data_IF_913263366466
#
_entry.id   IF_913263366466
#
_cell.length_a   1.000
_cell.length_b   1.000
_cell.length_c   1.000
_cell.angle_alpha   90.00
_cell.angle_beta   90.00
_cell.angle_gamma   90.00
#
_symmetry.space_group_name_H-M   'P 1'
#
loop_
_entity.id
_entity.type
_entity.pdbx_description
1 polymer ?
#
# COMPACT_ATOMS: atom_id res chain seq x y z
N UNK A 1 32.02 1.60 -11.69
CA UNK A 1 31.93 -0.16 -11.05
C UNK A 1 30.94 0.08 -9.44
N UNK A 2 29.86 0.08 -9.35
CA UNK A 2 29.42 0.73 -7.85
C UNK A 2 27.55 0.13 -7.73
N UNK A 3 27.96 -0.94 -6.84
CA UNK A 3 26.83 -1.39 -5.71
C UNK A 3 25.54 -2.51 -6.51
N UNK A 4 26.21 -3.58 -6.58
CA UNK A 4 24.94 -4.51 -7.40
C UNK A 4 24.75 -5.53 -5.59
N UNK A 5 25.29 -5.61 -4.77
CA UNK A 5 25.66 -6.31 -3.68
C UNK A 5 24.23 -5.52 -2.37
N UNK A 6 24.08 -4.33 -2.77
CA UNK A 6 22.94 -3.36 -1.12
C UNK A 6 21.93 -4.22 -1.27
N UNK A 7 21.18 -4.91 -2.17
CA UNK A 7 19.85 -4.96 -2.31
C UNK A 7 19.37 -6.63 -2.40
N UNK A 8 20.59 -7.50 -2.32
CA UNK A 8 20.67 -8.53 -2.70
C UNK A 8 19.99 -9.54 -1.28
N UNK A 9 20.13 -9.05 0.20
CA UNK A 9 19.73 -9.94 1.28
C UNK A 9 18.10 -9.55 1.25
N UNK A 10 17.64 -8.13 1.23
CA UNK A 10 16.39 -7.15 0.92
C UNK A 10 15.36 -8.27 -0.01
N UNK A 11 16.22 -8.73 -1.59
CA UNK A 11 15.73 -9.23 -2.47
C UNK A 11 15.69 -10.81 -2.11
N UNK A 12 16.13 -11.46 -1.94
CA UNK A 12 16.14 -12.40 -1.40
C UNK A 12 15.12 -13.22 -0.27
N UNK A 13 15.01 -11.99 0.83
CA UNK A 13 13.70 -11.63 1.93
C UNK A 13 12.34 -11.94 1.17
N UNK A 14 12.49 -11.23 0.35
CA UNK A 14 11.03 -10.72 -0.21
C UNK A 14 11.21 -11.96 -1.33
N UNK A 15 12.05 -12.19 -2.16
CA UNK A 15 11.83 -13.52 -3.05
C UNK A 15 11.70 -14.97 -2.06
N UNK A 16 11.92 -14.90 -0.68
CA UNK A 16 11.27 -15.96 0.12
C UNK A 16 10.04 -16.03 0.52
N UNK A 17 9.83 -14.35 0.87
CA UNK A 17 8.02 -14.42 1.64
C UNK A 17 7.21 -14.87 0.02
N UNK A 18 7.50 -13.98 -0.94
CA UNK A 18 6.92 -14.40 -2.42
C UNK A 18 6.71 -16.14 -2.14
N UNK A 19 7.49 -16.76 -2.27
CA UNK A 19 7.60 -18.28 -2.18
C UNK A 19 6.84 -19.16 -1.34
N UNK A 20 6.86 -18.33 -0.15
CA UNK A 20 6.09 -18.88 1.19
C UNK A 20 4.69 -18.64 0.78
N UNK A 21 4.22 -17.46 0.25
CA UNK A 21 2.83 -16.80 -0.05
C UNK A 21 2.32 -17.56 -1.46
N UNK A 22 2.96 -17.41 -2.28
CA UNK A 22 2.49 -18.78 -3.32
C UNK A 22 2.54 -20.17 -2.76
N UNK A 23 3.14 -20.56 -2.16
CA UNK A 23 2.79 -22.06 -1.63
C UNK A 23 1.74 -22.01 -0.20
N UNK A 24 1.52 -20.98 0.05
CA UNK A 24 0.03 -20.98 1.30
C UNK A 24 -1.07 -20.64 0.19
N UNK A 25 -1.17 -19.95 -0.96
CA UNK A 25 -1.96 -19.42 -1.62
C UNK A 25 -2.49 -21.26 -2.80
N UNK A 26 -1.57 -21.77 -3.19
CA UNK A 26 -1.68 -22.82 -3.48
C UNK A 26 -1.99 -24.19 -2.82
N UNK A 27 -2.13 -23.93 -1.38
CA UNK A 27 -2.36 -25.19 -0.42
C UNK A 27 -3.72 -24.65 -0.25
N UNK A 28 -4.33 -23.27 0.36
CA UNK A 28 -5.31 -23.06 0.24
C UNK A 28 -6.24 -23.54 -0.71
N UNK A 29 -5.68 -23.24 -2.04
CA UNK A 29 -6.80 -23.12 -3.36
C UNK A 29 -7.47 -24.48 -3.76
N UNK A 30 -6.49 -25.69 -2.95
CA UNK A 30 -6.85 -27.48 -3.12
C UNK A 30 -7.22 -27.74 -1.95
N UNK A 31 -6.94 -27.05 -1.16
CA UNK A 31 -7.97 -26.79 0.12
C UNK A 31 -9.21 -26.93 -0.09
N UNK A 32 -9.84 -25.46 -0.85
CA UNK A 32 -10.89 -25.13 -1.09
C UNK A 32 -11.12 -26.50 -2.26
N UNK A 33 -10.57 -26.70 -3.43
CA UNK A 33 -11.30 -27.58 -4.31
C UNK A 33 -11.40 -28.89 -3.76
N UNK A 34 -10.81 -29.64 -2.69
CA UNK A 34 -11.30 -30.86 -2.25
C UNK A 34 -12.63 -30.83 -1.54
N UNK A 35 -12.95 -29.28 -0.76
CA UNK A 35 -14.40 -29.47 -0.15
C UNK A 35 -15.37 -29.19 -1.08
N UNK A 36 -15.42 -28.56 -2.07
CA UNK A 36 -16.09 -28.75 -3.19
C UNK A 36 -16.10 -30.33 -4.38
N UNK A 37 -15.24 -31.23 -4.39
CA UNK A 37 -15.54 -32.29 -4.29
C UNK A 37 -16.08 -33.06 -3.13
N UNK A 38 -15.84 -32.73 -1.77
CA UNK A 38 -16.50 -33.41 -1.37
C UNK A 38 -17.89 -32.99 -0.89
N UNK A 39 -18.63 -31.95 -1.47
CA UNK A 39 -19.68 -31.43 -1.21
C UNK A 39 -20.45 -32.02 -2.41
N UNK A 40 -19.38 -32.02 -3.79
CA UNK A 40 -20.79 -32.86 -4.84
C UNK A 40 -20.60 -34.18 -4.73
N UNK A 41 -19.76 -35.08 -3.81
CA UNK A 41 -19.63 -36.85 -3.55
C UNK A 41 -20.97 -36.94 -2.48
N UNK A 42 -21.22 -36.04 -1.70
CA UNK A 42 -22.12 -36.60 -0.39
C UNK A 42 -23.60 -36.01 -0.80
N UNK A 43 -24.48 -36.72 -0.16
CA UNK A 43 -25.86 -36.13 -0.63
C UNK A 43 -26.38 -35.52 0.78
N UNK A 44 -26.35 -34.06 0.79
CA UNK A 44 -26.37 -33.12 1.43
C UNK A 44 -27.97 -33.37 1.76
N UNK A 45 -27.83 -33.74 3.66
CA UNK A 45 -29.45 -33.72 4.39
C UNK A 45 -29.17 -32.13 5.68
N UNK A 46 -28.49 -31.68 5.70
CA UNK A 46 -27.92 -30.93 6.68
C UNK A 46 -26.84 -29.51 6.02
N UNK A 47 -27.25 -28.67 6.05
CA UNK A 47 -26.77 -27.08 5.41
C UNK A 47 -26.09 -26.62 6.46
N UNK A 48 -25.94 -27.18 7.93
CA UNK A 48 -24.83 -26.10 8.57
C UNK A 48 -24.05 -26.88 8.83
N UNK A 49 -23.49 -27.58 7.96
CA UNK A 49 -21.36 -27.98 8.40
C UNK A 49 -21.40 -26.81 7.12
N UNK A 50 -21.93 -26.42 6.19
CA UNK A 50 -21.69 -25.46 5.20
C UNK A 50 -21.27 -24.26 5.46
N UNK A 51 -22.22 -23.64 5.83
CA UNK A 51 -22.74 -22.85 6.31
C UNK A 51 -21.03 -21.98 7.67
N UNK A 52 -20.96 -23.41 8.48
CA UNK A 52 -19.54 -22.89 8.86
C UNK A 52 -18.27 -22.83 8.33
N UNK A 53 -18.41 -23.59 6.99
CA UNK A 53 -16.76 -23.56 6.83
C UNK A 53 -16.49 -22.33 5.56
N UNK A 54 -17.56 -21.99 4.73
CA UNK A 54 -17.59 -20.78 3.98
C UNK A 54 -17.08 -19.47 4.51
N UNK A 55 -17.51 -18.93 5.62
CA UNK A 55 -16.79 -17.79 6.67
C UNK A 55 -15.33 -17.81 6.74
N UNK A 56 -14.65 -19.06 6.76
CA UNK A 56 -13.56 -19.22 7.35
C UNK A 56 -12.54 -19.45 5.81
N UNK A 57 -13.20 -19.85 5.06
CA UNK A 57 -13.06 -20.00 3.69
C UNK A 57 -12.08 -18.45 3.50
N UNK A 58 -13.31 -17.68 3.15
CA UNK A 58 -13.45 -16.60 3.03
C UNK A 58 -12.38 -15.37 4.09
N UNK A 59 -12.46 -15.87 5.35
CA UNK A 59 -11.12 -14.85 6.29
C UNK A 59 -9.94 -15.77 5.38
N UNK A 60 -9.53 -16.84 5.28
CA UNK A 60 -7.99 -17.32 4.40
C UNK A 60 -7.83 -16.45 3.71
N UNK A 61 -8.66 -16.89 2.54
CA UNK A 61 -8.80 -15.87 1.21
C UNK A 61 -8.31 -14.44 1.38
N UNK A 62 -8.73 -13.53 2.43
CA UNK A 62 -9.06 -12.64 2.27
C UNK A 62 -7.41 -11.96 3.28
N UNK A 63 -6.92 -13.01 4.36
CA UNK A 63 -5.94 -12.98 4.87
C UNK A 63 -4.46 -12.98 3.65
N UNK A 64 -4.71 -14.67 3.21
CA UNK A 64 -4.08 -14.50 1.68
C UNK A 64 -3.72 -12.86 0.89
N UNK A 65 -4.73 -12.56 0.48
CA UNK A 65 -4.87 -11.39 -0.22
C UNK A 65 -4.03 -10.00 0.40
N UNK A 66 -3.81 -10.11 1.57
CA UNK A 66 -2.38 -8.84 1.95
C UNK A 66 -1.43 -9.04 1.24
N UNK A 67 -1.13 -7.21 0.64
CA UNK A 67 0.43 -7.06 0.22
C UNK A 67 1.12 -6.50 1.04
N UNK A 68 2.68 -7.14 1.19
CA UNK A 68 3.91 -6.61 2.26
C UNK A 68 3.85 -5.38 1.64
N UNK A 69 3.58 -4.02 2.54
CA UNK A 69 3.56 -2.39 2.49
C UNK A 69 4.80 -2.04 3.73
N UNK A 70 5.27 -0.81 2.83
CA UNK A 70 6.52 -0.24 3.38
C UNK A 70 5.81 0.96 3.68
N UNK A 71 5.09 1.38 4.36
CA UNK A 71 4.32 3.01 5.27
C UNK A 71 5.86 3.80 5.77
N UNK A 72 6.09 5.16 5.09
CA UNK A 72 6.64 5.89 5.65
C UNK A 72 5.66 7.20 6.53
N UNK A 73 5.93 7.44 7.06
CA UNK A 73 5.31 8.01 8.36
C UNK A 73 6.40 8.56 8.78
N UNK A 74 5.93 10.08 9.17
CA UNK A 74 6.13 11.26 10.03
C UNK A 74 5.75 12.75 9.88
N UNK A 75 6.36 13.88 9.99
CA UNK A 75 6.05 15.34 10.32
C UNK A 75 5.73 16.17 8.68
N UNK A 76 4.77 16.85 8.13
CA UNK A 76 4.88 17.48 7.08
C UNK A 76 6.61 17.89 6.62
N UNK A 77 6.67 17.66 5.71
CA UNK A 77 8.13 18.15 5.16
C UNK A 77 9.46 17.30 5.84
N UNK A 78 9.23 16.27 6.02
CA UNK A 78 10.56 15.75 7.01
C UNK A 78 11.33 14.59 5.88
N UNK A 79 11.04 14.34 4.38
CA UNK A 79 11.64 13.80 3.53
C UNK A 79 11.18 12.62 3.25
N UNK A 80 10.03 12.45 3.45
CA UNK A 80 9.21 10.75 3.08
C UNK A 80 9.26 10.31 2.08
N UNK A 81 9.16 11.12 0.46
CA UNK A 81 8.84 11.08 -0.43
C UNK A 81 10.19 10.93 -0.92
N UNK A 82 11.09 12.40 -0.61
CA UNK A 82 12.89 12.09 -1.04
C UNK A 82 13.36 10.94 -0.83
N UNK A 83 13.34 10.02 0.57
CA UNK A 83 13.73 8.28 0.94
C UNK A 83 12.79 7.87 0.10
N UNK A 84 12.03 7.58 -0.37
CA UNK A 84 11.33 6.86 -1.54
C UNK A 84 11.87 6.59 -2.40
N UNK A 85 12.20 8.17 -2.94
CA UNK A 85 12.99 8.50 -4.39
C UNK A 85 14.28 7.83 -4.42
N UNK A 86 14.56 8.16 -3.52
CA UNK A 86 16.32 7.73 -3.44
C UNK A 86 16.36 5.63 -2.88
N UNK A 87 15.31 5.36 -2.19
CA UNK A 87 15.09 3.85 -2.36
C UNK A 87 14.70 3.25 -3.93
N UNK A 88 13.95 3.52 -4.51
CA UNK A 88 13.89 3.76 -5.99
C UNK A 88 14.70 4.04 -7.07
N UNK A 89 15.57 4.84 -6.30
CA UNK A 89 16.55 5.63 -7.17
C UNK A 89 15.76 6.14 -8.60
N UNK A 90 15.06 6.70 -8.50
CA UNK A 90 14.10 7.68 -9.49
C UNK A 90 13.38 8.91 -8.62
N UNK A 91 12.87 9.71 -9.12
CA UNK A 91 12.31 10.41 -9.14
C UNK A 91 10.80 10.02 -9.20
N UNK A 92 10.52 9.35 -8.41
CA UNK A 92 9.36 8.72 -8.47
C UNK A 92 7.64 9.34 -8.13
N UNK A 93 7.82 10.32 -7.13
CA UNK A 93 7.37 11.37 -6.44
C UNK A 93 7.72 12.68 -6.13
N UNK A 94 6.57 13.58 -6.62
CA UNK A 94 7.34 15.03 -6.46
C UNK A 94 7.39 15.19 -4.89
N UNK A 95 8.50 16.19 -4.90
CA UNK A 95 9.51 16.78 -3.12
C UNK A 95 9.27 17.70 -3.27
N UNK A 96 8.49 18.73 -3.90
CA UNK A 96 8.29 20.36 -3.97
C UNK A 96 7.89 21.09 -2.11
N UNK A 97 8.61 21.64 -2.14
CA UNK A 97 8.16 22.88 -0.67
C UNK A 97 6.89 22.91 -0.39
N UNK A 98 6.18 22.75 -1.18
CA UNK A 98 4.36 23.30 -0.65
C UNK A 98 3.86 22.76 -2.03
N UNK A 99 2.64 22.60 -2.22
CA UNK A 99 1.95 22.04 -0.89
C UNK A 99 2.21 20.42 -0.78
N UNK A 100 2.31 19.76 0.23
CA UNK A 100 2.95 18.37 0.65
C UNK A 100 1.59 17.51 0.12
N UNK A 101 1.94 16.53 0.08
CA UNK A 101 1.26 14.91 -0.10
C UNK A 101 0.06 15.03 1.00
N UNK A 102 -1.10 15.50 0.27
CA UNK A 102 -2.45 15.35 1.09
C UNK A 102 -3.16 13.90 1.55
N UNK A 103 -3.02 13.03 0.43
CA UNK A 103 -3.40 11.47 0.24
C UNK A 103 -2.04 10.77 0.37
N UNK A 104 -2.47 9.34 0.98
CA UNK A 104 -1.72 8.29 0.85
C UNK A 104 -1.56 7.79 -0.94
N UNK A 105 -0.05 7.94 -1.28
CA UNK A 105 -0.02 7.56 -2.02
C UNK A 105 0.65 5.79 -2.03
N UNK A 106 0.39 4.96 -3.04
CA UNK A 106 0.40 3.61 -2.82
C UNK A 106 1.63 3.45 -4.08
N UNK A 107 2.48 2.67 -3.84
CA UNK A 107 3.41 2.81 -5.10
C UNK A 107 3.43 1.00 -4.96
N UNK A 108 3.38 0.50 -6.27
CA UNK A 108 3.40 -0.84 -6.73
C UNK A 108 3.98 -1.27 -8.20
N UNK A 109 3.80 -2.31 -8.13
CA UNK A 109 4.46 -2.80 -9.62
C UNK A 109 3.62 -2.74 -10.92
N UNK A 110 4.37 -2.27 -11.48
CA UNK A 110 3.40 -2.13 -13.46
C UNK A 110 4.14 -2.31 -14.43
N UNK A 111 4.29 -3.28 -15.14
CA UNK A 111 4.85 -2.91 -16.37
C UNK A 111 4.69 -2.12 -17.25
N UNK A 112 3.72 -1.27 -17.05
CA UNK A 112 3.79 -0.18 -18.27
C UNK A 112 3.20 1.26 -16.92
N UNK A 113 4.11 2.07 -16.96
CA UNK A 113 4.01 3.37 -15.54
C UNK A 113 2.40 4.02 -15.56
N UNK A 114 1.93 3.91 -15.04
CA UNK A 114 0.43 4.79 -14.46
C UNK A 114 0.27 5.40 -13.49
N UNK A 115 -0.50 6.46 -13.09
CA UNK A 115 -0.83 6.77 -11.84
C UNK A 115 -2.71 6.57 -11.81
N UNK A 116 -3.52 6.37 -10.99
CA UNK A 116 -4.44 6.51 -10.98
C UNK A 116 -5.36 7.36 -9.64
N UNK A 117 -5.83 7.53 -9.60
CA UNK A 117 -6.76 8.61 -8.63
C UNK A 117 -7.81 7.10 -7.76
N UNK A 118 -8.46 6.49 -6.74
CA UNK A 118 -9.18 5.43 -6.31
C UNK A 118 -9.58 6.38 -4.99
N UNK A 119 -10.98 6.30 -5.18
CA UNK A 119 -12.00 7.20 -3.88
C UNK A 119 -12.23 6.23 -2.67
N UNK A 120 -12.75 6.49 -2.10
CA UNK A 120 -13.04 6.03 -0.66
C UNK A 120 -13.17 4.67 -0.63
N UNK A 121 -14.48 4.16 -1.69
CA UNK A 121 -14.88 3.20 -1.55
C UNK A 121 -14.28 2.43 -2.63
N UNK A 122 -13.11 2.53 -3.48
CA UNK A 122 -12.32 1.73 -4.47
C UNK A 122 -12.87 1.80 -5.85
N UNK A 123 -13.40 3.01 -6.00
CA UNK A 123 -13.73 3.79 -7.13
C UNK A 123 -12.74 4.01 -8.23
N UNK A 124 -12.37 3.73 -9.59
CA UNK A 124 -11.29 4.31 -9.98
C UNK A 124 -12.24 5.79 -10.89
N UNK A 125 -11.18 6.89 -10.28
CA UNK A 125 -11.91 8.15 -10.30
C UNK A 125 -10.91 8.42 -11.89
N UNK A 126 -9.63 8.54 -12.16
CA UNK A 126 -9.32 8.80 -12.93
C UNK A 126 -7.70 8.20 -13.05
N UNK A 127 -7.63 7.90 -14.60
CA UNK A 127 -6.23 7.25 -14.46
C UNK A 127 -5.60 7.82 -15.71
N UNK A 128 -4.27 7.61 -15.78
CA UNK A 128 -3.64 8.20 -16.82
C UNK A 128 -2.13 7.24 -17.00
N UNK A 129 -1.43 7.05 -18.15
CA UNK A 129 -0.41 6.32 -18.04
C UNK A 129 1.14 7.55 -18.34
N UNK A 130 1.95 7.34 -17.82
CA UNK A 130 3.16 7.96 -18.14
C UNK A 130 4.21 7.26 -18.44
N UNK A 131 5.77 8.17 -18.95
CA UNK A 131 6.64 7.35 -19.25
C UNK A 131 7.89 7.65 -18.23
N UNK A 132 8.88 7.60 -18.50
CA UNK A 132 10.05 7.94 -17.27
C UNK A 132 10.27 9.05 -16.71
N UNK A 133 9.14 10.12 -16.87
CA UNK A 133 9.06 11.12 -15.97
C UNK A 133 8.39 10.67 -14.89
N UNK A 134 8.00 11.57 -13.63
CA UNK A 134 7.27 11.71 -12.59
C UNK A 134 5.77 11.27 -12.78
N UNK A 135 4.99 10.80 -12.33
CA UNK A 135 3.62 10.81 -12.46
C UNK A 135 3.12 12.10 -12.03
N UNK A 136 1.73 12.53 -13.04
CA UNK A 136 1.08 14.01 -13.17
C UNK A 136 0.94 14.44 -11.81
N UNK A 137 1.53 15.90 -11.36
CA UNK A 137 1.73 16.32 -9.95
C UNK A 137 0.09 16.49 -9.34
N UNK A 138 -0.90 16.82 -10.45
CA UNK A 138 -2.12 17.20 -9.66
C UNK A 138 -2.86 15.86 -9.29
N UNK A 139 -2.14 14.52 -9.66
CA UNK A 139 -3.14 13.45 -8.76
C UNK A 139 -2.90 13.47 -7.33
N UNK A 140 -1.34 13.97 -7.21
CA UNK A 140 -0.68 13.25 -5.73
C UNK A 140 -0.71 15.51 -4.96
N UNK A 141 -0.47 16.08 -5.75
CA UNK A 141 -0.14 17.36 -5.30
C UNK A 141 -1.97 17.93 -4.96
N UNK A 142 -2.58 18.21 -3.70
CA UNK A 142 -3.64 18.91 -3.28
C UNK A 142 -3.52 20.22 -2.91
N UNK A 143 -4.36 21.06 -3.28
CA UNK A 143 -4.36 22.84 -2.97
C UNK A 143 -4.81 22.67 -2.02
N UNK A 144 -4.53 23.63 -0.78
CA UNK A 144 -4.76 23.50 0.56
C UNK A 144 -6.42 24.22 0.86
N UNK A 145 -6.87 24.53 0.11
CA UNK A 145 -7.96 25.16 -0.50
C UNK A 145 -9.20 23.45 -0.75
N UNK A 146 -8.60 22.47 -1.02
CA UNK A 146 -9.34 21.16 -1.01
C UNK A 146 -8.72 20.12 0.11
N UNK A 147 -8.16 20.83 0.82
CA UNK A 147 -7.74 19.90 2.17
C UNK A 147 -8.80 19.63 3.13
N UNK A 148 -9.97 20.21 3.26
CA UNK A 148 -10.69 20.51 3.94
C UNK A 148 -11.92 19.32 3.19
N UNK A 149 -12.17 18.98 2.17
CA UNK A 149 -12.79 17.59 1.49
C UNK A 149 -12.23 16.68 1.66
N UNK A 150 -13.09 15.56 2.64
CA UNK A 150 -13.33 14.41 3.16
C UNK A 150 -12.99 13.29 1.98
N UNK A 151 -13.66 13.79 1.12
CA UNK A 151 -13.72 13.09 0.13
C UNK A 151 -12.38 13.12 -0.87
N UNK A 152 -11.86 14.18 -1.28
CA UNK A 152 -10.44 14.70 -1.47
C UNK A 152 -9.43 14.11 -0.62
N UNK A 153 -9.82 13.91 0.61
CA UNK A 153 -8.56 13.27 1.75
C UNK A 153 -8.56 11.99 1.81
N UNK A 154 -9.86 11.21 1.70
CA UNK A 154 -10.21 9.52 1.58
C UNK A 154 -9.63 9.06 0.23
N UNK A 155 -9.40 9.47 -0.74
CA UNK A 155 -9.03 9.06 -2.00
C UNK A 155 -7.60 9.14 -2.11
N UNK A 156 -7.00 7.59 -2.68
CA UNK A 156 -5.60 7.17 -2.53
C UNK A 156 -5.22 7.33 -4.17
N UNK A 157 -3.86 7.98 -4.11
CA UNK A 157 -3.71 7.80 -5.37
C UNK A 157 -2.55 6.13 -5.85
N UNK A 158 -2.83 5.77 -6.37
CA UNK A 158 -1.91 4.76 -6.89
C UNK A 158 -0.81 4.88 -7.95
N UNK A 159 0.24 4.70 -8.06
CA UNK A 159 1.30 4.55 -8.76
C UNK A 159 2.14 3.65 -9.21
N UNK A 160 1.98 3.22 -10.21
CA UNK A 160 2.23 1.68 -10.96
C UNK A 160 3.70 2.21 -11.62
N UNK A 161 4.66 1.58 -11.11
CA UNK A 161 6.18 1.52 -11.51
C UNK A 161 7.30 0.26 -11.93
N UNK A 162 7.92 0.28 -13.27
CA UNK A 162 8.37 -0.75 -13.41
C UNK A 162 9.55 -0.66 -12.72
N UNK A 163 9.56 -1.88 -11.63
CA UNK A 163 11.40 -1.24 -10.77
C UNK A 163 11.30 -2.72 -10.17
N UNK A 164 12.63 -2.99 -10.37
CA UNK A 164 12.98 -4.49 -9.34
C UNK A 164 12.87 -4.58 -7.90
N UNK A 165 12.49 -3.54 -7.20
CA UNK A 165 12.34 -3.88 -5.66
C UNK A 165 10.78 -4.06 -5.68
N UNK A 166 9.72 -3.44 -6.46
CA UNK A 166 8.24 -3.49 -6.75
C UNK A 166 7.84 -5.24 -6.97
N UNK A 167 8.79 -5.19 -8.28
CA UNK A 167 8.51 -6.88 -9.04
C UNK A 167 8.52 -8.07 -7.84
N UNK A 168 9.09 -8.39 -6.91
CA UNK A 168 9.25 -9.00 -5.49
C UNK A 168 7.61 -8.90 -4.96
N UNK A 169 6.84 -7.70 -5.48
CA UNK A 169 5.57 -7.78 -4.79
C UNK A 169 5.19 -6.48 -3.88
N UNK A 170 6.67 -5.97 -3.05
CA UNK A 170 6.58 -5.01 -2.14
C UNK A 170 6.33 -3.80 -2.55
N UNK A 171 5.09 -3.27 -1.60
CA UNK A 171 4.46 -1.74 -2.38
C UNK A 171 5.32 -0.61 -0.91
N UNK A 172 5.11 0.39 -1.49
CA UNK A 172 5.70 1.87 -0.92
C UNK A 172 4.43 2.44 -0.55
N UNK A 173 4.37 3.32 0.44
CA UNK A 173 3.04 3.64 0.81
C UNK A 173 3.97 5.34 1.02
N UNK A 174 3.95 6.03 0.70
CA UNK A 174 3.85 7.58 0.93
C UNK A 174 2.66 8.51 1.84
N UNK A 175 2.53 8.16 3.22
CA UNK A 175 1.92 8.99 3.57
C UNK A 175 2.15 10.45 3.79
N UNK A 176 0.69 10.89 3.91
CA UNK A 176 0.31 12.47 4.13
C UNK A 176 1.13 13.05 5.58
N UNK A 177 1.99 14.24 5.58
CA UNK A 177 3.06 14.61 6.92
C UNK A 177 1.43 14.83 8.15
N UNK A 178 2.06 13.78 9.17
CA UNK A 178 1.27 13.94 10.66
C UNK A 178 1.46 15.82 10.90
N UNK A 179 0.93 16.65 10.85
CA UNK A 179 0.16 17.33 11.24
C UNK A 179 -1.55 17.25 12.19
N UNK A 180 -1.43 17.21 13.52
CA UNK A 180 -2.36 17.74 14.43
C UNK A 180 -4.09 17.51 13.83
N UNK A 181 -4.28 16.89 12.55
CA UNK A 181 -5.78 16.60 12.50
C UNK A 181 -6.00 14.82 12.37
N UNK A 182 -7.17 14.27 13.27
CA UNK A 182 -7.63 13.21 13.41
C UNK A 182 -7.82 13.03 12.15
N UNK A 183 -8.65 13.99 10.99
CA UNK A 183 -8.63 13.35 9.66
C UNK A 183 -7.73 12.47 9.14
N UNK A 184 -6.14 12.83 9.47
CA UNK A 184 -4.84 11.94 8.40
C UNK A 184 -4.95 10.95 9.04
N UNK A 185 -4.70 10.71 10.63
CA UNK A 185 -4.73 9.41 11.34
C UNK A 185 -6.00 8.71 11.12
N UNK A 186 -7.10 9.02 10.74
CA UNK A 186 -8.11 8.54 10.10
C UNK A 186 -8.00 7.71 8.94
N UNK A 187 -7.55 8.40 8.15
CA UNK A 187 -7.28 8.05 6.75
C UNK A 187 -6.25 7.10 6.73
N UNK A 188 -5.07 7.06 7.53
CA UNK A 188 -3.87 5.98 7.64
C UNK A 188 -4.38 4.62 8.36
N UNK A 189 -4.42 4.83 9.29
CA UNK A 189 -5.74 3.76 9.89
C UNK A 189 -6.98 2.64 9.09
N UNK A 190 -7.66 3.63 8.04
CA UNK A 190 -8.59 3.57 6.91
C UNK A 190 -7.15 2.11 6.22
N UNK A 191 -6.30 2.70 5.70
CA UNK A 191 -5.51 2.34 4.66
C UNK A 191 -5.28 0.84 5.47
N UNK A 192 -4.90 0.86 6.67
CA UNK A 192 -4.23 -0.42 6.95
C UNK A 192 -4.55 -1.54 7.18
N UNK A 193 -6.37 -1.43 7.31
CA UNK A 193 -7.62 -2.47 6.79
C UNK A 193 -7.55 -2.43 5.08
N UNK A 194 -7.18 -1.91 4.45
CA UNK A 194 -7.01 -2.18 2.94
C UNK A 194 -6.30 -3.35 2.83
N UNK A 195 -6.11 -4.32 3.50
CA UNK A 195 -5.01 -5.79 3.07
C UNK A 195 -3.47 -5.17 3.09
N UNK A 196 -3.32 -5.06 3.87
CA UNK A 196 -1.76 -4.79 3.80
C UNK A 196 -1.24 -5.32 5.03
N UNK A 197 -0.09 -6.44 4.87
CA UNK A 197 1.15 -6.29 6.14
C UNK A 197 2.17 -5.63 6.06
N UNK A 198 1.90 -4.60 6.90
CA UNK A 198 2.64 -3.14 6.98
C UNK A 198 4.05 -3.18 8.01
N UNK A 199 4.72 -2.84 7.52
CA UNK A 199 6.15 -2.19 7.80
C UNK A 199 6.38 -1.28 7.70
N UNK A 200 6.84 -0.38 9.29
CA UNK A 200 6.79 1.11 9.33
C UNK A 200 8.13 1.64 9.06
N UNK A 201 8.22 2.84 8.64
CA UNK A 201 9.72 3.70 8.45
C UNK A 201 9.53 5.09 8.86
N UNK A 202 9.61 5.37 10.33
CA UNK A 202 9.41 6.53 10.64
C UNK A 202 10.30 7.88 10.69
N UNK A 203 10.09 8.67 9.48
CA UNK A 203 11.22 9.43 9.37
C UNK A 203 11.01 11.46 9.67
N UNK A 204 12.25 11.08 10.41
CA UNK A 204 12.30 12.32 11.31
C UNK A 204 13.02 13.12 10.52
N UNK A 205 13.09 14.40 10.19
CA UNK A 205 14.18 15.65 10.20
C UNK A 205 15.15 15.92 11.33
N UNK A 206 16.33 15.68 10.64
CA UNK A 206 17.32 15.99 11.99
C UNK A 206 17.70 17.47 12.14
N UNK A 207 17.24 18.04 11.90
CA UNK A 207 17.58 19.89 11.82
C UNK A 207 16.23 20.19 12.86
N UNK A 208 15.10 19.45 13.19
CA UNK A 208 13.39 19.55 14.28
C UNK A 208 14.00 18.57 15.01
N UNK A 209 13.86 19.23 16.53
CA UNK A 209 13.83 18.20 17.83
C UNK A 209 12.63 17.34 17.75
N UNK A 210 13.41 16.10 18.00
CA UNK A 210 11.98 15.28 18.48
C UNK A 210 10.87 16.01 19.15
N UNK A 211 9.70 16.29 18.23
CA UNK A 211 8.47 16.85 19.24
C UNK A 211 7.51 15.79 19.34
N UNK A 212 6.84 15.63 20.90
CA UNK A 212 5.64 15.00 21.49
C UNK A 212 4.69 15.42 20.12
N UNK A 213 4.13 14.71 19.88
CA UNK A 213 2.94 15.28 19.31
C UNK A 213 1.82 14.97 20.24
N UNK A 214 0.94 15.95 20.36
CA UNK A 214 0.09 16.08 21.36
C UNK A 214 -0.83 15.67 21.06
N UNK A 215 -1.45 14.53 21.96
CA UNK A 215 -2.72 14.09 21.89
C UNK A 215 -3.36 15.06 22.73
N UNK A 216 -4.64 15.84 22.05
CA UNK A 216 -5.81 16.84 22.65
C UNK A 216 -6.63 15.61 22.75
N UNK A 217 -6.95 15.08 23.89
CA UNK A 217 -7.43 14.64 24.41
C UNK A 217 -9.09 14.63 24.51
#
# INVERSE_FOLDING_TARGET
MGDSNCYSDLQKAIEEFRRYYDSSYNLFERTVDCFQEIESSVPVTNDDAFTFLLPHQEEVRNELQKSPSVFFIGEKNCGKSSVINELLRKSALPVDETPCTARIVRIKYATKPYARLVGSNGEEVKKQFFTDRQPPKEFIVVSDQKREDEAVLGATVEVGLNHKLLQSGLELIDSPGKSESEALDNVLNSFLKKGTIPLFVYVINGDKRLTRSVSKG
#
